data_IF_381252451331
#
_entry.id   IF_381252451331
#
_cell.length_a   1.000
_cell.length_b   1.000
_cell.length_c   1.000
_cell.angle_alpha   90.00
_cell.angle_beta   90.00
_cell.angle_gamma   90.00
#
_symmetry.space_group_name_H-M   'P 1'
#
loop_
_entity.id
_entity.type
_entity.pdbx_description
1 polymer ?
#
# COMPACT_ATOMS: atom_id res chain seq x y z
N UNK A 1 -10.46 7.31 -24.34
CA UNK A 1 -9.65 6.78 -25.05
C UNK A 1 -8.75 7.33 -25.75
N UNK A 2 -7.79 8.04 -24.43
CA UNK A 2 -6.50 8.70 -25.00
C UNK A 2 -5.62 8.51 -24.40
N UNK A 3 -5.50 6.67 -23.43
CA UNK A 3 -4.29 6.53 -23.07
C UNK A 3 -4.02 5.10 -23.51
N UNK A 4 -5.32 4.72 -24.11
CA UNK A 4 -5.15 3.10 -25.46
C UNK A 4 -4.73 3.56 -26.76
N UNK A 5 -4.09 5.31 -27.14
CA UNK A 5 -3.49 5.54 -27.91
C UNK A 5 -1.97 5.44 -27.98
N UNK A 6 -1.74 5.63 -26.79
CA UNK A 6 -0.40 5.92 -26.11
C UNK A 6 0.23 4.46 -25.86
N UNK A 7 -0.54 3.62 -25.12
CA UNK A 7 -0.63 1.77 -25.39
C UNK A 7 -1.18 1.48 -25.55
N UNK A 8 -1.15 0.42 -26.64
CA UNK A 8 -2.50 -0.29 -27.09
C UNK A 8 -3.00 -1.41 -26.10
N UNK A 9 -2.14 -1.88 -25.72
CA UNK A 9 -1.81 -3.24 -24.64
C UNK A 9 -2.61 -2.60 -23.31
N UNK A 10 -2.93 -1.74 -23.29
CA UNK A 10 -3.31 -1.15 -21.38
C UNK A 10 -2.28 -1.27 -20.68
N UNK A 11 -1.08 -1.42 -20.79
CA UNK A 11 -0.34 -2.02 -19.87
C UNK A 11 0.49 -0.57 -19.23
N UNK A 12 0.56 -0.87 -18.06
CA UNK A 12 1.58 0.46 -17.15
C UNK A 12 2.68 0.23 -16.35
N UNK A 13 3.91 0.58 -16.39
CA UNK A 13 3.95 2.33 -16.98
C UNK A 13 3.94 3.20 -18.20
N UNK A 14 3.70 3.92 -18.27
CA UNK A 14 3.79 4.46 -19.91
C UNK A 14 4.55 6.00 -18.95
N UNK A 15 6.02 6.47 -20.14
CA UNK A 15 6.46 8.01 -19.85
C UNK A 15 6.60 8.22 -20.98
N UNK A 16 6.17 9.54 -20.83
CA UNK A 16 6.90 10.38 -22.21
C UNK A 16 7.75 11.28 -21.96
N UNK A 17 8.89 11.53 -22.33
CA UNK A 17 10.10 11.72 -22.39
C UNK A 17 10.58 12.61 -23.99
N UNK A 18 10.90 13.31 -23.56
CA UNK A 18 11.09 14.79 -24.85
C UNK A 18 10.61 14.20 -25.94
N UNK A 19 9.22 13.97 -26.03
CA UNK A 19 8.12 13.87 -26.51
C UNK A 19 8.34 12.29 -26.78
N UNK A 20 8.96 11.47 -26.66
CA UNK A 20 9.12 10.23 -27.18
C UNK A 20 8.20 8.99 -26.09
N UNK A 21 7.25 8.20 -26.69
CA UNK A 21 6.40 7.39 -25.69
C UNK A 21 7.56 5.87 -25.53
N UNK A 22 7.51 5.41 -24.30
CA UNK A 22 8.15 4.46 -23.82
C UNK A 22 7.15 3.76 -23.05
N UNK A 23 6.67 2.47 -23.13
CA UNK A 23 5.81 1.90 -22.67
C UNK A 23 6.34 0.77 -21.77
N UNK A 24 7.70 0.28 -21.54
CA UNK A 24 8.01 -0.59 -20.47
C UNK A 24 8.76 0.11 -19.13
N UNK A 25 8.88 -0.36 -18.40
CA UNK A 25 9.17 0.15 -16.75
C UNK A 25 11.01 0.15 -17.47
N UNK A 26 11.78 -0.60 -18.00
CA UNK A 26 13.02 -0.91 -17.72
C UNK A 26 13.55 0.14 -19.27
N UNK A 27 12.61 0.62 -20.12
CA UNK A 27 12.83 1.41 -21.38
C UNK A 27 12.88 2.80 -20.46
N UNK A 28 11.96 2.59 -19.52
CA UNK A 28 11.63 3.99 -18.68
C UNK A 28 12.91 4.43 -18.04
N UNK A 29 13.37 3.52 -17.18
CA UNK A 29 14.44 3.22 -16.43
C UNK A 29 15.57 3.71 -17.07
N UNK A 30 16.35 3.26 -17.84
CA UNK A 30 17.64 3.02 -18.84
C UNK A 30 17.25 4.84 -19.37
N UNK A 31 16.14 5.17 -20.01
CA UNK A 31 16.23 6.68 -20.37
C UNK A 31 16.48 7.61 -19.55
N UNK A 32 15.92 7.66 -18.43
CA UNK A 32 16.18 8.66 -17.61
C UNK A 32 17.71 8.52 -16.91
N UNK A 33 17.96 7.16 -16.57
CA UNK A 33 19.31 7.31 -16.41
C UNK A 33 20.55 7.83 -17.64
N UNK A 34 20.42 8.23 -18.47
CA UNK A 34 20.80 8.31 -19.70
C UNK A 34 20.52 10.08 -19.93
N UNK A 35 19.34 10.30 -19.53
CA UNK A 35 19.15 11.90 -20.15
C UNK A 35 19.41 12.68 -19.11
N UNK A 36 19.15 12.24 -17.50
CA UNK A 36 19.98 13.35 -16.54
C UNK A 36 21.53 12.91 -16.44
N UNK A 37 22.61 13.46 -16.92
CA UNK A 37 23.52 13.23 -16.75
C UNK A 37 24.42 15.00 -16.33
N UNK A 38 23.87 15.47 -15.75
CA UNK A 38 24.47 16.95 -15.40
C UNK A 38 25.38 16.64 -13.94
N UNK A 39 26.06 17.91 -13.60
CA UNK A 39 26.69 17.95 -12.50
C UNK A 39 26.26 17.79 -11.45
N UNK A 40 26.25 16.57 -10.88
CA UNK A 40 26.36 16.30 -9.66
C UNK A 40 25.35 15.13 -9.41
N UNK A 41 24.55 14.34 -10.30
CA UNK A 41 23.90 13.46 -10.74
C UNK A 41 24.37 12.84 -10.38
N UNK A 42 23.68 11.50 -9.50
CA UNK A 42 24.19 9.99 -9.02
C UNK A 42 23.74 8.99 -9.83
N UNK A 43 24.22 8.78 -10.91
CA UNK A 43 23.96 7.42 -11.40
C UNK A 43 23.49 6.45 -10.60
N UNK A 44 22.35 5.65 -11.26
CA UNK A 44 21.86 4.79 -10.21
C UNK A 44 22.51 2.88 -10.69
N UNK A 45 23.04 3.29 -12.12
CA UNK A 45 23.81 2.38 -12.91
C UNK A 45 24.49 1.64 -12.02
N UNK A 46 24.22 0.05 -12.36
CA UNK A 46 26.09 -0.69 -11.63
C UNK A 46 27.11 -0.22 -12.08
N UNK A 47 28.53 -0.26 -11.77
CA UNK A 47 29.46 -0.22 -12.46
C UNK A 47 29.83 -0.94 -12.95
N UNK A 48 30.39 -0.72 -14.22
CA UNK A 48 31.03 -1.48 -15.01
C UNK A 48 31.73 -3.34 -14.48
N UNK A 49 32.73 -2.74 -13.22
CA UNK A 49 33.01 -3.82 -12.38
C UNK A 49 31.49 -5.21 -11.60
N UNK A 50 30.75 -4.36 -11.82
CA UNK A 50 29.75 -4.73 -11.22
C UNK A 50 28.76 -5.65 -12.32
N UNK A 51 28.87 -5.09 -13.59
CA UNK A 51 28.22 -5.75 -14.42
C UNK A 51 27.70 -7.28 -14.68
N UNK A 52 28.60 -8.23 -14.40
CA UNK A 52 28.22 -9.25 -14.35
C UNK A 52 27.27 -10.08 -13.09
N UNK A 53 27.29 -9.06 -11.96
CA UNK A 53 26.81 -9.73 -10.42
C UNK A 53 25.27 -9.08 -10.63
N UNK A 54 25.15 -7.75 -11.15
CA UNK A 54 23.93 -6.87 -11.32
C UNK A 54 23.19 -8.09 -12.17
N UNK A 55 24.06 -8.32 -13.37
CA UNK A 55 23.24 -9.37 -14.55
C UNK A 55 22.26 -11.19 -13.66
N UNK A 56 23.51 -11.30 -12.23
CA UNK A 56 23.29 -12.52 -11.86
C UNK A 56 21.69 -12.12 -10.87
N UNK A 57 21.75 -10.77 -10.30
CA UNK A 57 20.92 -10.96 -9.42
C UNK A 57 19.38 -10.08 -9.94
N UNK A 58 19.43 -9.58 -11.23
CA UNK A 58 18.09 -9.48 -11.97
C UNK A 58 17.37 -11.04 -12.16
N UNK A 59 18.71 -11.42 -12.48
CA UNK A 59 18.03 -13.21 -12.89
C UNK A 59 17.35 -13.89 -11.30
N UNK A 60 18.06 -13.59 -10.08
CA UNK A 60 17.72 -13.47 -9.04
C UNK A 60 16.32 -13.26 -9.06
N UNK A 61 15.87 -11.79 -8.87
CA UNK A 61 14.81 -11.50 -8.96
C UNK A 61 13.73 -11.49 -9.71
N UNK A 62 14.12 -12.16 -10.83
CA UNK A 62 12.93 -13.01 -12.04
C UNK A 62 12.19 -14.19 -10.86
N UNK A 63 13.64 -14.92 -10.62
CA UNK A 63 13.51 -16.29 -9.51
C UNK A 63 12.50 -16.27 -8.43
N UNK A 64 12.81 -15.12 -7.77
CA UNK A 64 11.74 -14.89 -6.34
C UNK A 64 10.49 -14.81 -6.71
N UNK A 65 10.64 -13.95 -7.93
CA UNK A 65 9.04 -13.19 -8.43
C UNK A 65 8.10 -14.33 -8.58
N UNK A 66 8.92 -15.24 -9.60
CA UNK A 66 8.42 -16.55 -10.10
C UNK A 66 7.47 -17.28 -8.99
N UNK A 67 9.01 -17.89 -8.27
CA UNK A 67 8.35 -18.64 -7.08
C UNK A 67 7.37 -17.98 -6.21
N UNK A 68 7.33 -16.71 -5.65
CA UNK A 68 6.11 -15.82 -4.90
C UNK A 68 5.13 -15.86 -5.66
N UNK A 69 4.81 -15.77 -6.92
CA UNK A 69 3.80 -15.61 -7.84
C UNK A 69 3.51 -17.35 -7.81
N UNK A 70 3.80 -18.45 -7.82
CA UNK A 70 3.63 -20.01 -7.47
C UNK A 70 2.69 -20.28 -5.75
N UNK A 71 3.25 -19.55 -4.99
CA UNK A 71 2.74 -19.51 -3.79
C UNK A 71 1.64 -18.78 -3.51
N UNK A 72 1.73 -17.62 -4.00
CA UNK A 72 0.22 -17.06 -3.45
C UNK A 72 -0.53 -17.18 -4.49
N UNK A 73 -0.59 -17.75 -5.78
CA UNK A 73 -1.64 -17.88 -6.22
C UNK A 73 -2.02 -19.40 -6.44
N UNK A 74 -1.37 -20.14 -6.14
CA UNK A 74 -1.48 -21.86 -6.42
C UNK A 74 -1.90 -22.22 -4.96
N UNK A 75 -2.35 -23.61 -5.39
CA UNK A 75 -3.35 -24.10 -3.82
C UNK A 75 -2.97 -25.85 -4.04
N UNK A 76 -2.45 -26.25 -5.42
CA UNK A 76 -1.92 -27.52 -5.74
C UNK A 76 -1.24 -28.14 -4.61
N UNK A 77 -0.11 -27.71 -4.46
CA UNK A 77 1.01 -28.18 -3.24
C UNK A 77 1.31 -26.81 -2.47
N UNK A 78 0.73 -26.50 -1.60
CA UNK A 78 1.20 -25.46 -1.07
C UNK A 78 2.51 -25.51 -0.37
N UNK A 79 2.85 -27.08 0.71
CA UNK A 79 3.85 -26.82 1.34
C UNK A 79 5.38 -27.02 0.15
N UNK A 80 5.13 -27.29 -0.76
CA UNK A 80 5.97 -27.21 -1.50
C UNK A 80 6.59 -25.82 -2.51
N UNK A 81 5.42 -25.68 -2.47
CA UNK A 81 5.77 -23.97 -3.12
C UNK A 81 6.39 -22.94 -1.96
N UNK A 82 5.70 -23.27 -0.95
CA UNK A 82 6.56 -22.46 0.48
C UNK A 82 7.94 -22.87 0.29
N UNK A 83 8.24 -24.25 0.17
CA UNK A 83 9.55 -24.89 0.58
C UNK A 83 10.21 -23.80 -0.64
N UNK A 84 9.81 -24.01 -2.24
CA UNK A 84 10.46 -23.22 -3.27
C UNK A 84 10.86 -22.37 -2.81
N UNK A 85 9.90 -21.63 -2.45
CA UNK A 85 10.23 -19.63 -2.37
C UNK A 85 11.19 -19.42 -0.91
N UNK A 86 10.99 -20.02 0.02
CA UNK A 86 12.04 -20.12 1.28
C UNK A 86 13.59 -20.16 0.29
N UNK A 87 13.46 -21.31 0.11
CA UNK A 87 15.08 -21.59 -0.80
C UNK A 87 15.42 -20.36 -1.88
N UNK A 88 14.40 -19.79 -2.47
CA UNK A 88 15.07 -18.40 -3.23
C UNK A 88 15.21 -17.34 -2.40
N UNK A 89 13.87 -17.16 -1.09
CA UNK A 89 14.29 -16.33 -0.73
C UNK A 89 16.33 -16.14 0.34
N UNK A 90 16.28 -17.27 0.67
CA UNK A 90 17.16 -17.51 1.28
C UNK A 90 18.54 -17.02 0.21
N UNK A 91 18.61 -17.12 -0.95
CA UNK A 91 19.64 -16.88 -2.16
C UNK A 91 19.38 -15.50 -2.23
N UNK A 92 18.21 -14.84 -2.19
CA UNK A 92 18.06 -13.16 -1.67
C UNK A 92 19.02 -12.64 -0.40
N UNK A 93 18.49 -13.57 0.35
CA UNK A 93 19.11 -13.42 2.54
C UNK A 93 20.88 -13.27 2.03
N UNK A 94 21.42 -14.16 1.36
CA UNK A 94 22.80 -14.51 0.93
C UNK A 94 23.65 -13.44 0.08
N UNK A 95 23.05 -12.93 -0.76
CA UNK A 95 23.85 -11.96 -1.64
C UNK A 95 23.43 -10.92 -0.55
N UNK A 96 22.40 -10.32 0.08
CA UNK A 96 22.22 -8.89 0.87
C UNK A 96 23.55 -8.89 2.02
N UNK A 97 23.66 -10.46 2.25
CA UNK A 97 24.47 -10.94 3.63
C UNK A 97 25.72 -10.48 3.09
N UNK A 98 26.07 -11.04 2.12
CA UNK A 98 27.10 -11.40 1.33
C UNK A 98 28.34 -9.47 0.81
N UNK A 99 27.02 -8.57 0.78
CA UNK A 99 27.20 -7.65 0.14
C UNK A 99 28.44 -6.55 1.04
N UNK A 100 29.20 -6.22 0.12
CA UNK A 100 30.57 -5.36 1.02
C UNK A 100 30.30 -3.88 1.28
N UNK A 101 30.47 -3.69 2.56
CA UNK A 101 30.39 -2.31 2.82
C UNK A 101 28.71 -1.30 2.45
N UNK A 102 28.07 -2.16 2.67
CA UNK A 102 26.81 -1.69 3.02
C UNK A 102 25.38 -2.86 2.99
N UNK A 103 24.34 -2.12 2.60
CA UNK A 103 22.77 -2.91 2.95
C UNK A 103 22.64 -3.34 1.53
N UNK A 104 23.11 -2.25 0.47
CA UNK A 104 22.55 -2.88 -0.92
C UNK A 104 22.77 -4.08 -1.43
N UNK A 105 22.27 -4.51 -2.72
CA UNK A 105 22.82 -5.58 -3.70
C UNK A 105 24.33 -5.41 -3.48
N UNK A 106 24.71 -4.45 -4.40
CA UNK A 106 26.12 -3.70 -4.96
C UNK A 106 26.37 -3.26 -3.84
N UNK A 107 26.57 -2.97 -2.77
CA UNK A 107 27.51 -2.45 -1.68
C UNK A 107 26.84 -1.20 -0.89
N UNK A 108 27.57 0.11 -0.78
CA UNK A 108 26.79 1.10 0.36
C UNK A 108 25.95 1.79 -0.63
N UNK A 109 26.35 1.88 -2.24
CA UNK A 109 25.55 2.52 -2.60
C UNK A 109 23.91 2.34 -3.28
N UNK A 110 22.74 2.61 -3.08
CA UNK A 110 21.53 1.94 -3.74
C UNK A 110 21.70 1.96 -5.44
N UNK A 111 21.36 1.20 -6.04
CA UNK A 111 21.41 1.05 -7.56
C UNK A 111 19.88 0.81 -8.03
N UNK A 112 19.75 0.75 -9.43
CA UNK A 112 18.96 -0.37 -10.20
C UNK A 112 18.51 -1.39 -10.10
N UNK A 113 19.99 -2.20 -9.11
CA UNK A 113 18.97 -3.15 -8.95
C UNK A 113 18.13 -3.62 -7.83
N UNK A 114 18.42 -2.34 -6.59
CA UNK A 114 17.73 -2.75 -5.49
C UNK A 114 16.14 -1.89 -6.06
N UNK A 115 16.50 -1.39 -6.76
CA UNK A 115 15.17 -0.67 -7.63
C UNK A 115 13.78 -1.73 -8.12
N UNK A 116 14.96 -2.47 -8.90
CA UNK A 116 13.94 -3.81 -9.65
C UNK A 116 13.53 -4.97 -8.70
N UNK A 117 14.11 -5.23 -7.56
CA UNK A 117 13.56 -6.01 -6.23
C UNK A 117 12.61 -5.16 -5.22
N UNK A 118 13.12 -3.79 -5.07
CA UNK A 118 11.80 -3.32 -4.32
C UNK A 118 10.53 -3.16 -4.26
N UNK A 119 9.85 -3.34 -5.42
CA UNK A 119 8.32 -3.24 -5.66
C UNK A 119 8.19 -4.58 -5.01
N UNK A 120 8.65 -5.58 -5.52
CA UNK A 120 8.18 -6.70 -5.40
C UNK A 120 8.38 -8.05 -3.61
N UNK A 121 9.55 -7.14 -3.54
CA UNK A 121 9.97 -7.47 -1.96
C UNK A 121 8.47 -6.82 -1.24
N UNK A 122 8.03 -5.87 -1.62
CA UNK A 122 7.34 -4.96 -0.72
C UNK A 122 6.03 -6.03 -0.85
N UNK A 123 5.64 -6.22 -1.81
CA UNK A 123 4.28 -7.11 -2.22
C UNK A 123 4.26 -8.24 -1.69
N UNK A 124 6.05 -8.75 -1.85
CA UNK A 124 6.35 -10.40 -0.81
C UNK A 124 5.62 -10.42 0.19
N UNK A 125 6.43 -8.79 1.39
CA UNK A 125 6.20 -8.75 2.89
C UNK A 125 5.03 -8.98 3.05
N UNK A 126 3.48 -8.00 2.55
CA UNK A 126 2.19 -7.70 2.58
C UNK A 126 1.90 -8.98 2.22
N UNK A 127 1.41 -9.00 1.24
CA UNK A 127 0.89 -10.38 0.80
C UNK A 127 1.09 -12.09 1.46
N UNK A 128 2.50 -12.03 1.59
CA UNK A 128 2.36 -13.25 2.34
C UNK A 128 2.23 -13.82 3.46
N UNK A 129 2.42 -12.40 3.94
CA UNK A 129 1.87 -12.37 5.73
C UNK A 129 0.34 -12.39 5.84
N UNK A 130 -0.60 -11.90 4.79
CA UNK A 130 -1.93 -11.57 4.82
C UNK A 130 -2.26 -12.80 4.30
N UNK A 131 -1.98 -13.50 3.35
CA UNK A 131 -2.46 -14.54 2.49
C UNK A 131 -2.22 -15.96 3.19
N UNK A 132 -0.77 -15.65 3.55
CA UNK A 132 -0.02 -17.21 4.27
C UNK A 132 0.31 -16.98 5.24
N UNK A 133 0.60 -16.10 6.16
CA UNK A 133 0.83 -16.27 7.45
C UNK A 133 2.48 -15.89 7.64
N UNK A 134 2.76 -15.64 6.39
CA UNK A 134 4.38 -15.82 6.49
C UNK A 134 5.08 -14.58 6.74
N UNK A 135 6.14 -14.53 7.54
CA UNK A 135 6.50 -13.46 7.96
C UNK A 135 7.80 -13.08 7.49
N UNK A 136 8.21 -12.18 6.56
CA UNK A 136 9.41 -11.71 5.86
C UNK A 136 10.19 -10.25 6.94
N UNK A 137 9.32 -9.81 6.70
CA UNK A 137 10.05 -8.41 7.59
C UNK A 137 9.17 -7.76 8.68
N UNK A 138 9.85 -7.32 9.77
CA UNK A 138 9.46 -7.48 11.31
C UNK A 138 10.14 -6.05 11.57
N UNK A 139 9.61 -5.46 12.74
CA UNK A 139 9.76 -3.99 13.27
C UNK A 139 11.49 -4.61 13.80
N UNK A 140 12.02 -3.22 13.69
CA UNK A 140 13.38 -3.07 13.87
C UNK A 140 13.77 -3.45 15.23
N UNK A 141 14.54 -4.40 15.48
CA UNK A 141 15.31 -4.78 16.93
C UNK A 141 14.72 -5.97 17.13
N UNK A 142 13.76 -6.37 16.25
CA UNK A 142 12.95 -8.07 16.36
C UNK A 142 13.78 -9.17 15.87
N UNK A 143 13.99 -10.09 16.50
CA UNK A 143 14.36 -11.58 15.83
C UNK A 143 14.00 -12.13 14.63
N UNK A 144 14.78 -11.90 13.32
CA UNK A 144 14.47 -12.53 12.45
C UNK A 144 15.05 -13.65 11.57
N UNK A 145 14.93 -14.62 10.80
CA UNK A 145 15.89 -15.25 10.07
C UNK A 145 16.28 -14.78 8.96
N UNK A 146 15.37 -13.59 8.46
CA UNK A 146 15.80 -12.72 6.79
C UNK A 146 16.82 -11.35 7.31
N UNK A 147 17.62 -11.52 8.37
CA UNK A 147 18.33 -9.97 8.90
C UNK A 147 18.69 -9.42 7.80
N UNK A 148 19.76 -9.65 6.76
CA UNK A 148 20.08 -9.12 5.67
C UNK A 148 18.36 -8.34 4.84
N UNK A 149 17.84 -9.33 4.55
CA UNK A 149 16.63 -8.09 3.89
C UNK A 149 15.90 -7.38 4.58
N UNK A 150 15.74 -7.65 6.16
CA UNK A 150 15.49 -6.36 6.65
C UNK A 150 16.32 -5.25 7.25
N UNK A 151 17.94 -5.15 6.81
CA UNK A 151 18.45 -4.23 6.68
C UNK A 151 18.34 -3.37 5.76
N UNK A 152 18.19 -4.58 4.57
CA UNK A 152 18.00 -3.46 3.33
C UNK A 152 16.66 -2.82 2.93
N UNK A 153 15.61 -3.65 3.56
CA UNK A 153 14.05 -2.59 4.07
C UNK A 153 14.45 -1.45 4.46
N UNK A 154 15.50 -1.71 6.00
CA UNK A 154 15.71 0.04 6.80
C UNK A 154 16.61 0.71 5.92
N UNK A 155 17.32 -0.05 4.96
CA UNK A 155 18.10 1.35 3.91
C UNK A 155 17.69 1.67 2.90
N UNK A 156 16.56 1.19 2.43
CA UNK A 156 15.44 1.79 1.31
C UNK A 156 14.82 2.54 2.32
N UNK A 157 14.06 2.75 3.41
CA UNK A 157 13.31 3.27 4.00
C UNK A 157 14.27 4.76 4.30
N UNK A 158 15.66 5.03 4.26
CA UNK A 158 16.43 6.30 4.32
C UNK A 158 16.42 6.87 3.44
N UNK A 159 16.04 6.66 2.10
CA UNK A 159 15.98 7.02 0.75
C UNK A 159 15.20 8.03 0.42
N UNK A 160 15.20 9.16 0.62
CA UNK A 160 13.49 9.85 0.51
C UNK A 160 12.89 9.77 -0.48
N UNK A 161 13.54 9.52 -1.75
CA UNK A 161 12.57 9.16 -3.13
C UNK A 161 11.65 7.40 -2.87
N UNK A 162 11.83 6.66 -2.07
CA UNK A 162 11.55 5.75 -1.52
C UNK A 162 10.72 5.84 -0.94
N UNK A 163 10.90 6.44 0.29
CA UNK A 163 9.98 7.16 1.79
C UNK A 163 8.48 7.69 0.60
N UNK A 164 8.57 8.17 -0.13
CA UNK A 164 7.57 8.55 -0.78
C UNK A 164 6.71 8.13 -1.96
N UNK A 165 7.37 6.58 -2.36
CA UNK A 165 6.52 5.83 -3.13
C UNK A 165 5.97 4.59 -2.42
N UNK A 166 6.98 3.95 -1.38
CA UNK A 166 6.70 3.00 -0.56
C UNK A 166 4.88 2.88 -0.25
N UNK A 167 4.46 1.66 -0.26
CA UNK A 167 2.93 1.25 0.04
C UNK A 167 2.69 0.98 1.36
N UNK A 168 1.31 0.68 1.82
CA UNK A 168 1.13 0.10 2.87
C UNK A 168 0.59 -1.19 2.83
N UNK A 169 1.24 -1.68 3.72
CA UNK A 169 0.44 -3.73 3.44
C UNK A 169 -1.39 -3.72 3.00
N UNK A 170 -2.24 -2.99 3.50
CA UNK A 170 -3.72 -3.06 2.97
C UNK A 170 -3.52 -3.03 1.60
N UNK A 171 -2.99 -1.63 0.76
CA UNK A 171 -3.00 -1.44 -0.23
C UNK A 171 -2.49 -2.34 -1.21
N UNK A 172 -1.22 -3.01 -0.65
CA UNK A 172 -0.67 -4.51 -1.88
C UNK A 172 -1.65 -5.45 -1.58
N UNK A 173 -2.23 -6.02 -0.64
CA UNK A 173 -3.21 -6.90 -0.50
C UNK A 173 -4.46 -7.02 -0.98
N UNK A 174 -4.97 -5.34 -1.34
CA UNK A 174 -6.33 -5.25 -1.87
C UNK A 174 -6.27 -5.09 -3.32
N UNK A 175 -4.86 -4.77 -3.78
CA UNK A 175 -4.47 -4.55 -5.31
C UNK A 175 -4.04 -5.35 -6.19
N UNK A 176 -3.63 -6.71 -5.46
CA UNK A 176 -2.77 -7.70 -5.89
C UNK A 176 -3.66 -8.99 -6.49
N UNK A 177 -5.09 -9.04 -6.05
CA UNK A 177 -5.93 -10.27 -6.27
C UNK A 177 -6.33 -9.93 -7.83
N UNK A 178 -7.24 -8.89 -8.14
CA UNK A 178 -7.62 -8.05 -9.33
C UNK A 178 -6.35 -8.45 -10.39
N UNK A 179 -5.69 -8.27 -10.17
CA UNK A 179 -4.13 -8.26 -11.13
C UNK A 179 -4.13 -9.38 -11.31
N UNK A 180 -3.86 -10.04 -10.59
CA UNK A 180 -3.32 -12.03 -10.71
C UNK A 180 -4.56 -12.91 -11.17
N UNK A 181 -6.08 -12.04 -11.15
CA UNK A 181 -6.54 -13.44 -11.54
C UNK A 181 -7.35 -13.82 -9.67
N UNK A 182 -6.80 -13.61 -8.63
CA UNK A 182 -7.20 -14.45 -7.30
C UNK A 182 -5.83 -14.38 -6.78
N UNK A 183 -5.94 -14.37 -5.44
CA UNK A 183 -4.68 -15.23 -4.59
C UNK A 183 -5.33 -16.40 -3.51
N UNK A 184 -4.27 -17.28 -2.97
CA UNK A 184 -4.85 -18.34 -1.99
C UNK A 184 -4.30 -18.30 -0.98
N UNK A 185 -5.86 -18.78 0.02
CA UNK A 185 -5.96 -18.46 1.43
C UNK A 185 -5.03 -20.12 2.16
N UNK A 186 -4.03 -19.22 3.10
CA UNK A 186 -3.89 -20.52 4.15
C UNK A 186 -4.38 -20.17 5.64
N UNK A 187 -5.05 -20.93 6.49
CA UNK A 187 -5.32 -20.85 7.95
C UNK A 187 -4.43 -19.58 8.36
N UNK A 188 -3.17 -20.00 8.19
CA UNK A 188 -1.88 -19.08 9.22
C UNK A 188 -2.22 -17.86 8.97
N UNK A 189 -2.77 -17.37 7.58
CA UNK A 189 -2.76 -15.83 7.22
C UNK A 189 -3.75 -15.01 8.10
N UNK A 190 -5.27 -15.81 8.47
CA UNK A 190 -6.45 -15.08 8.48
C UNK A 190 -6.23 -14.08 9.73
N UNK A 191 -5.12 -14.24 11.19
CA UNK A 191 -4.77 -13.27 12.14
C UNK A 191 -3.81 -11.73 11.29
N UNK A 192 -3.30 -12.07 10.66
CA UNK A 192 -3.16 -10.81 10.22
C UNK A 192 -3.89 -10.47 9.15
N UNK A 193 -4.76 -11.08 8.06
CA UNK A 193 -5.87 -10.56 7.29
C UNK A 193 -6.56 -9.63 8.00
N UNK A 194 -6.64 -10.42 9.34
CA UNK A 194 -8.01 -9.29 9.86
C UNK A 194 -7.61 -8.20 10.94
N UNK A 195 -6.00 -8.33 10.85
CA UNK A 195 -5.50 -7.03 11.42
C UNK A 195 -4.52 -5.84 10.54
N UNK A 196 -4.23 -6.20 9.36
CA UNK A 196 -4.42 -5.96 7.68
C UNK A 196 -5.54 -5.13 7.48
N UNK A 197 -6.53 -5.66 7.68
CA UNK A 197 -8.31 -5.07 7.22
C UNK A 197 -8.48 -4.44 8.29
N UNK A 198 -7.60 -3.77 9.21
CA UNK A 198 -8.50 -2.72 10.66
C UNK A 198 -9.51 -3.67 11.53
N UNK A 199 -9.56 -4.89 11.09
CA UNK A 199 -11.08 -5.78 12.21
C UNK A 199 -10.52 -5.68 13.83
N UNK A 200 -9.09 -6.15 13.71
CA UNK A 200 -8.35 -7.01 15.12
C UNK A 200 -7.08 -7.14 15.05
N UNK A 201 -6.49 -6.73 16.04
CA UNK A 201 -5.49 -7.11 16.48
C UNK A 201 -4.57 -7.96 16.59
N UNK A 202 -3.62 -8.83 16.36
CA UNK A 202 -2.49 -9.67 16.85
C UNK A 202 -3.57 -10.57 18.36
N UNK A 203 -2.79 -9.48 19.15
CA UNK A 203 -3.64 -9.86 20.72
C UNK A 203 -4.89 -10.17 20.84
N UNK A 204 -5.94 -9.33 20.08
CA UNK A 204 -7.55 -9.67 19.75
C UNK A 204 -7.92 -8.37 20.56
N UNK A 205 -7.35 -7.51 21.26
CA UNK A 205 -7.73 -6.59 22.41
C UNK A 205 -8.39 -5.48 21.85
N UNK A 206 -8.48 -5.41 20.43
CA UNK A 206 -9.27 -3.70 19.70
C UNK A 206 -8.97 -4.12 18.57
N UNK A 207 -9.98 -3.41 17.77
CA UNK A 207 -9.77 -3.12 16.12
C UNK A 207 -8.05 -2.71 15.73
N UNK A 208 -7.57 -2.94 14.69
CA UNK A 208 -6.24 -2.68 14.50
C UNK A 208 -6.64 -1.08 13.87
N UNK A 209 -7.48 -0.81 13.48
CA UNK A 209 -7.78 0.85 13.14
C UNK A 209 -8.90 1.34 13.92
N UNK A 210 -8.65 0.63 15.38
CA UNK A 210 -9.61 1.83 16.46
C UNK A 210 -8.53 2.74 17.42
N UNK A 211 -9.10 3.22 17.38
CA UNK A 211 -8.18 5.08 18.41
C UNK A 211 -8.43 4.59 20.00
N UNK A 212 -6.65 4.85 20.52
CA UNK A 212 -5.32 5.33 19.99
C UNK A 212 -4.69 3.68 18.84
N UNK A 213 -4.30 4.40 17.95
CA UNK A 213 -3.79 3.10 17.47
C UNK A 213 -2.69 2.67 18.17
N UNK A 214 -1.98 1.31 17.99
CA UNK A 214 -1.04 0.99 17.76
C UNK A 214 -0.01 0.70 17.14
N UNK A 215 1.88 1.50 17.51
CA UNK A 215 2.70 1.03 16.74
C UNK A 215 2.74 -0.17 16.13
N UNK A 216 3.09 -0.11 14.58
CA UNK A 216 3.59 -1.29 13.94
C UNK A 216 2.11 -1.99 13.68
N UNK A 217 1.10 -1.60 13.69
CA UNK A 217 0.15 -2.38 13.49
C UNK A 217 -0.09 -3.73 14.89
N UNK A 218 0.23 -3.21 15.86
CA UNK A 218 0.78 -4.63 16.75
C UNK A 218 1.76 -5.20 16.62
N UNK A 219 2.75 -4.95 15.92
CA UNK A 219 3.56 -5.53 15.14
C UNK A 219 3.98 -6.54 13.73
N UNK A 220 2.63 -6.15 12.77
CA UNK A 220 2.21 -7.04 11.92
C UNK A 220 2.70 -5.80 10.84
N UNK A 221 3.19 -4.63 10.84
CA UNK A 221 3.52 -3.94 9.50
C UNK A 221 4.34 -3.05 10.29
N UNK A 222 6.05 -3.11 10.04
CA UNK A 222 6.46 -2.03 10.61
C UNK A 222 6.45 -0.57 9.96
N UNK A 223 5.67 0.20 11.01
CA UNK A 223 5.34 1.77 11.01
C UNK A 223 6.35 2.13 9.94
N UNK A 224 5.89 3.41 9.70
CA UNK A 224 7.23 4.51 8.88
C UNK A 224 7.88 5.28 9.86
N UNK A 225 8.44 5.03 10.78
CA UNK A 225 9.01 5.47 11.31
C UNK A 225 9.58 6.83 11.22
N UNK A 226 9.13 7.07 10.27
CA UNK A 226 10.35 8.51 10.00
C UNK A 226 8.99 9.83 9.73
N UNK A 227 7.82 9.25 10.03
CA UNK A 227 6.65 10.28 10.13
C UNK A 227 5.29 10.18 11.04
N UNK A 228 6.24 9.89 12.24
CA UNK A 228 5.90 9.64 13.54
C UNK A 228 4.72 10.72 14.41
N UNK A 229 4.93 11.67 13.62
CA UNK A 229 3.94 13.13 14.29
C UNK A 229 2.19 12.56 13.85
N UNK A 230 1.45 12.55 15.07
CA UNK A 230 0.28 12.00 15.07
C UNK A 230 -0.56 13.23 14.33
N UNK A 231 -0.31 14.38 14.53
CA UNK A 231 -0.75 15.91 14.75
C UNK A 231 -0.08 16.18 13.32
N UNK A 232 1.00 15.72 12.63
CA UNK A 232 1.11 15.78 11.12
C UNK A 232 0.22 15.19 10.13
N UNK A 233 0.23 13.70 10.38
CA UNK A 233 -0.57 12.50 9.81
C UNK A 233 -1.77 13.40 9.81
N UNK A 234 -3.09 13.54 11.05
CA UNK A 234 -4.14 14.20 10.70
C UNK A 234 -4.12 15.55 10.48
N UNK A 235 -3.21 16.60 10.22
CA UNK A 235 -3.19 17.59 9.63
C UNK A 235 -3.31 17.35 7.83
N UNK A 236 -1.98 16.32 7.48
CA UNK A 236 -2.03 15.80 6.22
C UNK A 236 -2.93 15.19 5.68
N UNK A 237 -3.76 14.37 6.05
CA UNK A 237 -5.23 13.65 6.26
C UNK A 237 -6.14 14.43 5.81
N UNK A 238 -6.59 15.46 6.95
CA UNK A 238 -7.03 16.65 6.62
C UNK A 238 -7.42 17.43 5.30
N UNK A 239 -6.13 17.80 4.85
CA UNK A 239 -5.55 18.48 3.63
C UNK A 239 -5.58 18.03 2.18
N UNK A 240 -5.58 16.77 2.27
CA UNK A 240 -5.59 15.98 1.24
C UNK A 240 -6.96 15.71 0.74
N UNK A 241 -7.66 15.18 1.86
CA UNK A 241 -9.65 15.50 2.00
C UNK A 241 -9.70 16.01 1.08
N UNK A 242 -9.62 18.03 2.10
CA UNK A 242 -10.06 19.25 1.48
C UNK A 242 -9.91 19.35 0.26
N UNK A 243 -8.23 19.22 -0.26
CA UNK A 243 -7.64 19.57 -1.72
C UNK A 243 -8.93 19.07 -2.86
N UNK A 244 -9.79 17.84 -2.87
CA UNK A 244 -10.67 17.65 -3.64
C UNK A 244 -11.95 16.74 -2.58
N UNK A 245 -12.29 17.68 -1.50
CA UNK A 245 -13.20 17.06 -0.73
C UNK A 245 -15.01 17.08 -1.57
N UNK A 246 -15.24 18.09 -2.57
CA UNK A 246 -16.48 17.06 -3.38
C UNK A 246 -16.34 16.11 -4.04
N UNK A 247 -15.54 16.18 -4.63
CA UNK A 247 -15.63 14.33 -5.74
C UNK A 247 -15.23 13.54 -4.87
N UNK A 248 -15.05 13.37 -3.48
CA UNK A 248 -14.21 12.88 -2.17
C UNK A 248 -15.77 11.96 -1.42
N UNK A 249 -16.76 13.27 -1.53
CA UNK A 249 -18.46 13.20 -0.80
C UNK A 249 -18.80 12.09 -1.98
N UNK A 250 -19.00 12.43 -2.96
CA UNK A 250 -19.84 12.02 -4.62
C UNK A 250 -19.06 10.13 -4.30
N UNK A 251 -17.33 10.17 -4.25
CA UNK A 251 -17.04 8.89 -4.22
C UNK A 251 -17.23 8.06 -2.97
N UNK A 252 -17.42 8.67 -1.75
CA UNK A 252 -17.89 7.73 -0.76
C UNK A 252 -19.16 7.44 -1.06
N UNK A 253 -20.13 8.38 -1.41
CA UNK A 253 -21.47 8.24 -1.67
C UNK A 253 -21.94 6.82 -2.20
N UNK A 254 -20.82 6.28 -2.90
CA UNK A 254 -21.29 5.04 -3.77
C UNK A 254 -21.24 4.08 -2.77
N UNK A 255 -20.43 3.69 -1.75
CA UNK A 255 -21.35 2.78 -0.67
C UNK A 255 -22.22 2.02 -0.65
N UNK A 256 -23.36 3.25 -0.69
CA UNK A 256 -24.69 3.20 -0.26
C UNK A 256 -25.28 3.28 -2.37
N UNK A 257 -24.23 3.42 -3.22
CA UNK A 257 -24.63 3.59 -4.45
C UNK A 257 -25.55 2.29 -5.12
N UNK A 258 -25.37 2.19 -6.45
CA UNK A 258 -25.46 0.94 -7.54
C UNK A 258 -24.17 0.64 -7.90
N UNK A 259 -24.07 -0.47 -8.22
CA UNK A 259 -22.94 -1.25 -8.71
C UNK A 259 -23.19 -0.29 -10.35
N UNK A 260 -21.76 -0.47 -11.07
CA UNK A 260 -21.80 0.35 -11.91
C UNK A 260 -21.99 -0.71 -13.59
N UNK A 261 -22.29 -0.58 -14.59
CA UNK A 261 -22.73 -1.16 -15.60
C UNK A 261 -21.64 -0.31 -16.86
N UNK A 262 -20.85 -1.76 -17.42
CA UNK A 262 -20.93 -3.01 -16.84
C UNK A 262 -20.29 -3.53 -15.74
N UNK A 263 -20.62 -4.54 -15.38
CA UNK A 263 -19.81 -5.06 -13.86
C UNK A 263 -18.25 -5.21 -14.22
N UNK A 264 -17.64 -4.68 -13.09
CA UNK A 264 -16.33 -4.75 -13.08
C UNK A 264 -15.89 -5.93 -11.90
N UNK A 265 -15.03 -6.90 -12.09
CA UNK A 265 -14.74 -7.60 -11.37
C UNK A 265 -13.95 -7.22 -9.97
N UNK A 266 -13.02 -6.37 -9.80
CA UNK A 266 -12.38 -5.53 -8.94
C UNK A 266 -13.21 -5.51 -7.49
N UNK A 267 -13.25 -5.67 -6.68
CA UNK A 267 -14.02 -5.61 -5.53
C UNK A 267 -13.49 -4.34 -5.05
N UNK A 268 -14.73 -3.27 -4.69
CA UNK A 268 -14.44 -1.85 -3.88
C UNK A 268 -14.22 -0.53 -5.30
N UNK A 269 -13.20 -1.72 -6.24
CA UNK A 269 -12.73 -0.59 -7.04
C UNK A 269 -13.72 -0.46 -8.55
N UNK A 270 -14.83 -0.60 -8.34
CA UNK A 270 -15.25 -0.03 -9.57
C UNK A 270 -15.41 0.94 -10.80
N UNK A 271 -14.81 1.11 -11.43
CA UNK A 271 -15.31 2.32 -12.20
C UNK A 271 -16.32 2.90 -12.63
N UNK A 272 -16.99 1.97 -12.52
CA UNK A 272 -18.45 2.47 -13.13
C UNK A 272 -19.25 2.40 -12.01
N UNK A 273 -19.17 2.26 -10.93
CA UNK A 273 -20.11 2.54 -9.77
C UNK A 273 -20.50 4.12 -9.45
N UNK A 274 -22.02 4.02 -9.26
CA UNK A 274 -22.72 5.35 -9.16
C UNK A 274 -23.51 5.52 -7.78
N UNK A 275 -22.66 7.36 -7.58
CA UNK A 275 -22.98 7.32 -6.02
C UNK A 275 -24.76 7.58 -5.48
N UNK A 276 -24.86 6.83 -4.66
CA UNK A 276 -26.00 7.48 -3.96
C UNK A 276 -26.15 9.39 -3.54
N UNK A 277 -26.76 9.99 -4.20
CA UNK A 277 -26.68 11.39 -4.37
C UNK A 277 -28.18 11.97 -2.59
N UNK A 278 -28.79 10.78 -2.91
CA UNK A 278 -29.15 10.87 -1.49
C UNK A 278 -28.23 11.08 0.21
N UNK A 279 -27.55 10.44 -0.09
CA UNK A 279 -26.24 10.70 0.95
C UNK A 279 -25.63 11.39 1.38
N UNK A 280 -25.19 12.21 -0.14
CA UNK A 280 -23.88 13.22 -0.25
C UNK A 280 -23.94 14.12 0.70
N UNK A 281 -25.43 15.03 1.20
CA UNK A 281 -25.05 15.68 2.45
C UNK A 281 -25.20 15.01 3.27
N UNK A 282 -25.30 13.70 4.12
CA UNK A 282 -24.97 13.70 5.28
C UNK A 282 -23.27 12.88 5.56
N UNK A 283 -23.05 12.69 4.20
CA UNK A 283 -21.37 12.32 4.14
C UNK A 283 -20.89 13.31 4.20
N UNK A 284 -20.95 14.53 3.49
CA UNK A 284 -20.67 15.76 3.35
C UNK A 284 -20.10 16.50 5.21
N UNK A 285 -21.27 16.20 5.68
CA UNK A 285 -21.58 16.06 7.14
C UNK A 285 -20.70 15.57 8.13
N UNK A 286 -20.20 14.38 7.90
CA UNK A 286 -19.72 13.91 7.81
C UNK A 286 -17.75 13.60 8.46
N UNK A 287 -17.88 13.79 6.45
CA UNK A 287 -16.46 13.94 6.40
C UNK A 287 -16.10 15.57 7.14
N UNK A 288 -16.75 16.30 7.47
CA UNK A 288 -16.64 17.31 8.24
C UNK A 288 -16.24 17.38 9.16
N UNK A 289 -16.89 17.26 10.05
CA UNK A 289 -16.92 16.22 11.45
C UNK A 289 -15.35 15.20 12.38
N UNK A 290 -15.34 14.14 10.88
CA UNK A 290 -14.15 14.09 10.98
C UNK A 290 -12.65 14.71 11.26
N UNK A 291 -13.64 15.23 9.92
CA UNK A 291 -11.64 16.37 9.89
C UNK A 291 -11.80 17.05 10.98
N UNK A 292 -12.67 17.87 11.90
CA UNK A 292 -12.85 18.33 12.96
C UNK A 292 -12.03 18.10 13.68
N UNK A 293 -12.51 16.47 14.25
CA UNK A 293 -11.83 15.65 15.29
C UNK A 293 -10.32 15.09 15.26
N UNK A 294 -10.07 15.36 13.80
CA UNK A 294 -8.48 14.82 13.20
C UNK A 294 -7.65 16.19 13.41
N UNK A 295 -8.23 17.45 13.53
CA UNK A 295 -7.37 18.90 13.92
C UNK A 295 -7.42 19.31 14.93
N UNK A 296 -8.82 19.33 16.06
CA UNK A 296 -8.46 19.41 17.23
C UNK A 296 -8.32 18.14 18.39
N UNK A 297 -8.78 17.02 18.04
CA UNK A 297 -9.01 16.03 18.95
C UNK A 297 -10.60 15.44 18.94
N UNK A 298 -10.51 14.01 19.35
CA UNK A 298 -12.63 13.54 19.63
C UNK A 298 -13.10 14.39 20.46
N UNK A 299 -12.89 14.28 21.89
CA UNK A 299 -13.21 15.13 22.73
C UNK A 299 -13.91 16.51 22.08
N UNK A 300 -13.55 17.46 21.31
CA UNK A 300 -13.48 18.65 21.38
C UNK A 300 -14.74 18.79 19.73
N UNK A 301 -14.77 18.04 19.26
CA UNK A 301 -15.79 17.49 18.04
C UNK A 301 -17.30 16.82 17.99
N UNK A 302 -17.31 16.74 19.31
CA UNK A 302 -18.03 16.23 19.85
C UNK A 302 -19.36 16.69 19.70
N UNK A 303 -19.29 18.16 20.18
CA UNK A 303 -20.92 18.64 20.23
C UNK A 303 -21.63 18.44 19.09
N UNK A 304 -20.86 19.02 17.79
CA UNK A 304 -21.47 19.32 16.54
C UNK A 304 -21.52 18.16 15.94
N UNK A 305 -21.31 16.56 16.50
CA UNK A 305 -20.83 15.53 15.91
C UNK A 305 -22.63 14.83 16.15
N UNK A 306 -22.71 15.23 17.54
CA UNK A 306 -23.66 14.51 18.22
C UNK A 306 -25.42 14.85 17.25
N UNK A 307 -25.05 16.09 17.02
CA UNK A 307 -26.77 16.94 16.22
C UNK A 307 -26.51 16.66 14.85
N UNK A 308 -25.33 16.28 14.31
CA UNK A 308 -25.15 15.73 13.08
C UNK A 308 -26.24 14.08 13.12
N UNK A 309 -25.77 13.52 14.17
CA UNK A 309 -25.33 12.37 14.50
C UNK A 309 -26.97 11.98 14.69
N UNK A 310 -28.06 12.72 15.12
CA UNK A 310 -29.26 12.34 15.58
C UNK A 310 -30.05 12.60 14.54
N UNK A 311 -29.21 13.81 13.37
CA UNK A 311 -30.50 14.07 12.21
C UNK A 311 -30.47 13.02 11.23
N UNK A 312 -29.07 12.24 10.95
CA UNK A 312 -28.81 11.30 10.52
C UNK A 312 -29.98 9.69 10.48
N UNK A 313 -30.14 9.84 12.12
CA UNK A 313 -30.52 8.59 13.26
C UNK A 313 -32.15 9.00 12.83
N UNK A 314 -32.91 10.07 12.78
CA UNK A 314 -33.93 10.78 12.60
C UNK A 314 -34.59 10.66 11.34
N UNK A 315 -33.54 10.87 10.18
CA UNK A 315 -33.92 10.42 8.43
C UNK A 315 -34.59 8.89 8.62
N UNK A 316 -34.36 7.96 9.54
CA UNK A 316 -34.45 6.49 9.28
C UNK A 316 -33.07 5.60 9.23
N UNK A 317 -33.33 4.04 9.52
CA UNK A 317 -32.61 3.01 9.25
C UNK A 317 -31.92 2.82 8.29
N UNK A 318 -32.47 3.45 6.95
CA UNK A 318 -31.68 2.75 5.62
C UNK A 318 -30.89 4.04 5.18
N UNK A 319 -31.24 5.89 5.72
CA UNK A 319 -30.29 6.30 5.22
C UNK A 319 -29.38 6.00 6.33
N UNK A 320 -29.40 6.18 7.75
CA UNK A 320 -28.37 5.55 8.55
C UNK A 320 -27.35 4.71 8.12
N UNK A 321 -27.71 3.81 7.80
CA UNK A 321 -27.02 2.61 6.76
C UNK A 321 -26.04 2.49 5.56
N UNK A 322 -26.73 3.65 4.61
CA UNK A 322 -26.76 4.15 4.06
C UNK A 322 -25.24 5.02 4.08
N UNK A 323 -25.36 6.13 5.13
CA UNK A 323 -23.83 6.79 5.50
C UNK A 323 -22.94 6.09 6.00
N UNK A 324 -23.07 5.09 6.95
CA UNK A 324 -22.16 4.02 7.42
C UNK A 324 -21.44 3.61 6.47
N UNK A 325 -22.31 2.74 5.14
CA UNK A 325 -21.77 2.17 4.11
C UNK A 325 -20.95 2.96 3.05
N UNK A 326 -21.13 4.36 3.17
CA UNK A 326 -20.60 5.29 2.58
C UNK A 326 -19.12 5.47 3.17
N UNK A 327 -19.07 5.76 4.31
CA UNK A 327 -17.73 6.33 5.19
C UNK A 327 -16.84 4.86 4.97
N UNK A 328 -17.65 3.81 5.50
CA UNK A 328 -16.80 2.25 5.35
C UNK A 328 -15.85 2.16 3.64
N UNK A 329 -17.03 2.06 2.96
CA UNK A 329 -16.40 2.62 1.41
C UNK A 329 -15.05 3.49 1.07
N UNK A 330 -15.49 4.33 1.79
CA UNK A 330 -14.26 5.62 1.73
C UNK A 330 -13.34 4.71 2.58
N UNK A 331 -13.17 4.62 3.86
CA UNK A 331 -12.06 4.10 4.28
C UNK A 331 -11.30 2.74 3.70
N UNK A 332 -12.23 2.25 3.27
CA UNK A 332 -10.99 0.83 2.46
C UNK A 332 -10.76 1.58 1.17
N UNK A 333 -10.99 2.71 0.21
CA UNK A 333 -10.50 2.92 -0.94
C UNK A 333 -9.56 4.07 -0.61
N UNK A 334 -9.16 4.01 0.45
CA UNK A 334 -7.97 5.13 1.31
C UNK A 334 -6.56 4.31 0.39
N UNK A 335 -5.77 4.79 -0.58
CA UNK A 335 -4.79 4.40 -1.10
C UNK A 335 -3.42 4.62 -0.62
N UNK A 336 -2.36 3.67 -0.51
CA UNK A 336 -0.90 4.85 0.02
C UNK A 336 0.01 4.35 -1.01
N UNK A 337 0.77 5.24 -1.44
CA UNK A 337 1.03 6.76 -1.02
C UNK A 337 0.15 7.40 -1.62
N UNK A 338 -0.72 7.16 -2.83
CA UNK A 338 -1.18 7.48 -4.13
C UNK A 338 -2.62 8.42 -3.00
N UNK A 339 -3.32 8.73 -2.36
CA UNK A 339 -4.17 9.93 -1.54
C UNK A 339 -2.96 10.45 -0.68
N UNK A 340 -2.33 9.53 0.36
CA UNK A 340 -1.85 10.23 1.35
C UNK A 340 -0.74 9.16 1.87
N UNK A 341 0.41 9.35 2.80
CA UNK A 341 1.28 8.87 3.46
C UNK A 341 1.03 7.69 4.65
N UNK A 342 1.64 6.61 4.85
CA UNK A 342 0.73 5.56 6.06
C UNK A 342 0.40 6.42 7.02
N UNK A 343 1.00 7.02 7.82
CA UNK A 343 0.51 7.61 9.12
C UNK A 343 -0.65 8.39 8.81
N UNK A 344 -1.01 9.06 7.73
CA UNK A 344 -1.65 9.48 7.67
C UNK A 344 -3.24 8.80 7.17
N UNK A 345 -2.84 7.89 6.15
CA UNK A 345 -3.96 7.03 6.17
C UNK A 345 -4.36 6.29 7.14
N UNK A 346 -3.20 5.34 8.26
CA UNK A 346 -3.80 4.87 9.49
C UNK A 346 -4.70 6.18 9.99
N UNK A 347 -4.37 6.85 10.53
CA UNK A 347 -4.62 8.08 11.54
C UNK A 347 -6.52 8.82 10.44
N UNK A 348 -7.03 8.57 9.32
CA UNK A 348 -8.11 8.98 8.59
C UNK A 348 -8.96 7.73 8.63
N UNK A 349 -8.22 6.12 8.37
CA UNK A 349 -8.83 5.01 8.35
C UNK A 349 -9.45 4.79 9.42
N UNK A 350 -8.85 5.33 11.11
CA UNK A 350 -9.14 5.11 11.53
C UNK A 350 -10.26 6.11 12.76
N UNK A 351 -10.17 7.84 11.77
CA UNK A 351 -11.41 8.69 12.39
C UNK A 351 -12.53 8.03 11.37
N UNK A 352 -12.19 7.73 10.13
CA UNK A 352 -13.79 6.85 10.06
C UNK A 352 -14.38 5.70 10.75
N UNK A 353 -13.66 5.16 11.71
CA UNK A 353 -14.52 4.11 12.04
C UNK A 353 -14.85 5.04 13.72
N UNK A 354 -14.76 6.16 13.99
CA UNK A 354 -15.25 6.93 14.80
C UNK A 354 -16.66 7.36 14.82
#
# INVERSE_FOLDING_TARGET
ASFMRLQPNGNIPVAVIDGQVYGQSNDILYVLEESFNQDGYKSLRPKDADRMRAQGLLRLERQIFSAWMYWLTGSRDPERYRQEFIEVLNVVENELSSSKGGDFFLGKDVTTVDFMFAPFLERMAASLLFFKGFQMRVPSGSDTPFPAVNRWFDAMERLDSYRLTKSDYYTHCWDLPPQLGGCTYEDNGSPFESAINGDKTLDGTQGSWELPLQPHNGGVEPDWGWCNEDGMARREAVERLSANFENVVKFAARGAGKKGMPPFSAALADPNAVPSVAMECSVDIMLRAVSTAMLTGCPSAEAGISEAVDTIISAGDQHKEGVVSSLAYLRERVGVPRDMRLPAARQFRAHLNW
#
